data_IF_558558862710
#
_entry.id   IF_558558862710
#
_cell.length_a   1.000
_cell.length_b   1.000
_cell.length_c   1.000
_cell.angle_alpha   90.00
_cell.angle_beta   90.00
_cell.angle_gamma   90.00
#
_symmetry.space_group_name_H-M   'P 1'
#
loop_
_entity.id
_entity.type
_entity.pdbx_description
1 polymer ?
#
# COMPACT_ATOMS: atom_id res chain seq x y z
N UNK A 1 5.49 -18.22 -30.31
CA UNK A 1 4.20 -18.72 -29.70
C UNK A 1 4.57 -18.99 -28.04
N UNK A 2 5.98 -19.83 -27.70
CA UNK A 2 6.30 -20.12 -26.68
C UNK A 2 6.27 -19.14 -25.68
N UNK A 3 6.52 -17.83 -25.84
CA UNK A 3 6.63 -16.80 -24.49
C UNK A 3 5.26 -16.41 -24.57
N UNK A 4 4.34 -16.36 -25.08
CA UNK A 4 3.06 -15.91 -25.43
C UNK A 4 1.87 -16.98 -24.40
N UNK A 5 2.28 -18.06 -24.24
CA UNK A 5 1.95 -19.48 -23.47
C UNK A 5 2.16 -19.53 -21.82
N UNK A 6 3.73 -18.66 -22.02
CA UNK A 6 4.33 -18.17 -20.29
C UNK A 6 3.48 -16.90 -19.80
N UNK A 7 3.70 -15.68 -20.85
CA UNK A 7 3.05 -14.88 -20.29
C UNK A 7 1.20 -15.21 -20.29
N UNK A 8 0.47 -15.77 -20.43
CA UNK A 8 -0.76 -15.59 -20.42
C UNK A 8 -0.76 -16.86 -19.20
N UNK A 9 -0.06 -18.14 -18.97
CA UNK A 9 0.20 -18.52 -17.55
C UNK A 9 0.31 -17.80 -16.42
N UNK A 10 1.18 -17.21 -16.68
CA UNK A 10 1.90 -16.12 -15.33
C UNK A 10 0.51 -15.10 -14.76
N UNK A 11 -0.34 -14.58 -16.05
CA UNK A 11 -1.44 -13.78 -15.65
C UNK A 11 -2.23 -14.36 -15.13
N UNK A 12 -2.64 -15.70 -15.61
CA UNK A 12 -3.90 -16.96 -15.15
C UNK A 12 -3.53 -17.39 -13.45
N UNK A 13 -1.76 -17.23 -13.01
CA UNK A 13 -1.52 -17.33 -11.80
C UNK A 13 -1.91 -16.46 -11.00
N UNK A 14 -1.79 -14.95 -11.65
CA UNK A 14 -2.40 -13.69 -10.27
C UNK A 14 -3.52 -13.64 -10.48
N UNK A 15 -4.26 -14.19 -11.26
CA UNK A 15 -5.95 -13.81 -11.41
C UNK A 15 -6.48 -14.84 -10.20
N UNK A 16 -5.81 -15.57 -9.41
CA UNK A 16 -6.25 -16.68 -8.62
C UNK A 16 -6.36 -16.85 -6.96
N UNK A 17 -5.41 -15.58 -6.88
CA UNK A 17 -5.03 -14.89 -5.55
C UNK A 17 -6.28 -14.03 -4.78
N UNK A 18 -6.93 -15.36 -3.79
CA UNK A 18 -7.63 -14.06 -3.17
C UNK A 18 -7.50 -13.80 -1.85
N UNK A 19 -6.96 -12.44 -1.90
CA UNK A 19 -6.57 -12.08 -0.93
C UNK A 19 -7.54 -11.03 -0.02
N UNK A 20 -8.76 -12.05 -0.07
CA UNK A 20 -9.30 -11.14 0.88
C UNK A 20 -9.08 -11.39 2.52
N UNK A 21 -9.23 -10.21 3.56
CA UNK A 21 -9.18 -10.50 4.95
C UNK A 21 -10.91 -10.80 4.84
N UNK A 22 -10.14 -12.04 5.70
CA UNK A 22 -11.44 -13.15 6.81
C UNK A 22 -12.66 -12.04 7.41
N UNK A 23 -14.00 -12.14 6.59
CA UNK A 23 -15.13 -10.81 7.33
C UNK A 23 -15.47 -11.33 8.38
N UNK A 24 -14.62 -11.96 9.63
CA UNK A 24 -14.96 -12.71 10.78
C UNK A 24 -14.05 -12.45 11.99
N UNK A 25 -14.68 -12.66 13.22
CA UNK A 25 -13.77 -11.88 14.10
C UNK A 25 -13.25 -13.35 15.19
N UNK A 26 -12.38 -13.74 15.45
CA UNK A 26 -12.40 -15.04 17.00
C UNK A 26 -12.99 -14.15 17.91
N UNK A 27 -13.83 -14.93 18.71
CA UNK A 27 -14.01 -14.46 20.24
C UNK A 27 -14.26 -15.60 20.99
N UNK A 28 -13.67 -15.71 22.12
CA UNK A 28 -13.76 -16.59 23.59
C UNK A 28 -13.95 -16.06 24.64
N UNK A 29 -15.00 -16.89 25.38
CA UNK A 29 -15.61 -16.45 26.54
C UNK A 29 -15.59 -18.00 27.41
N UNK A 30 -15.50 -17.45 28.76
CA UNK A 30 -15.51 -18.57 29.59
C UNK A 30 -17.13 -18.34 30.08
N UNK A 31 -17.95 -19.45 30.08
CA UNK A 31 -19.63 -19.05 30.12
C UNK A 31 -19.31 -20.17 31.92
N UNK A 32 -20.43 -19.28 32.54
CA UNK A 32 -20.69 -20.16 33.98
C UNK A 32 -22.43 -19.41 34.49
N UNK A 33 -22.74 -20.35 35.41
CA UNK A 33 -24.27 -20.28 35.44
C UNK A 33 -24.28 -19.24 36.71
N UNK A 34 -25.69 -19.10 37.07
CA UNK A 34 -26.05 -18.17 37.65
C UNK A 34 -25.75 -18.19 39.33
N UNK A 35 -24.78 -19.60 39.44
CA UNK A 35 -24.00 -20.29 40.80
C UNK A 35 -22.56 -20.05 40.32
N UNK A 36 -22.34 -19.41 39.99
CA UNK A 36 -20.34 -19.48 39.27
C UNK A 36 -19.83 -20.66 38.84
N UNK A 37 -20.73 -21.91 38.95
CA UNK A 37 -19.87 -23.03 38.21
C UNK A 37 -19.90 -22.89 36.97
N UNK A 38 -18.74 -23.83 36.11
CA UNK A 38 -18.64 -23.23 35.13
C UNK A 38 -19.71 -24.34 34.45
N UNK A 39 -20.21 -23.85 33.13
CA UNK A 39 -21.06 -24.83 31.91
C UNK A 39 -19.58 -25.37 31.12
N UNK A 40 -19.67 -26.63 31.76
CA UNK A 40 -18.51 -27.49 31.15
C UNK A 40 -18.91 -28.93 30.10
N UNK A 41 -18.25 -28.96 28.50
CA UNK A 41 -18.53 -30.23 27.87
C UNK A 41 -19.84 -30.05 27.24
N UNK A 42 -20.91 -28.86 27.34
CA UNK A 42 -21.75 -29.25 27.03
C UNK A 42 -22.26 -28.31 25.70
N UNK A 43 -23.09 -28.18 24.37
CA UNK A 43 -23.82 -26.80 23.81
C UNK A 43 -24.43 -26.18 24.38
N UNK A 44 -24.12 -24.62 24.40
CA UNK A 44 -24.75 -23.72 24.83
C UNK A 44 -25.21 -22.70 23.67
N UNK A 45 -26.09 -22.11 23.74
CA UNK A 45 -26.72 -21.36 23.00
C UNK A 45 -26.74 -20.25 22.97
N UNK A 46 -25.76 -18.96 21.73
CA UNK A 46 -25.61 -17.53 22.35
C UNK A 46 -25.85 -16.96 20.99
N UNK A 47 -26.27 -15.71 21.63
CA UNK A 47 -26.85 -14.43 20.35
C UNK A 47 -25.54 -13.43 20.70
N UNK A 48 -25.04 -13.14 19.23
CA UNK A 48 -23.82 -12.16 19.19
C UNK A 48 -24.50 -10.99 18.43
N UNK A 49 -24.45 -9.80 19.58
CA UNK A 49 -24.71 -8.67 18.67
C UNK A 49 -23.73 -7.15 18.68
N UNK A 50 -23.48 -7.15 17.53
CA UNK A 50 -22.21 -5.67 17.47
C UNK A 50 -23.51 -4.14 17.51
N UNK A 51 -23.10 -3.56 18.90
CA UNK A 51 -23.69 -2.51 18.77
C UNK A 51 -22.81 -1.20 18.58
N UNK A 52 -23.28 -0.42 17.98
CA UNK A 52 -22.83 1.54 17.88
C UNK A 52 -22.99 2.38 19.00
N UNK A 53 -21.60 2.86 19.21
CA UNK A 53 -21.90 4.01 19.99
C UNK A 53 -22.09 3.94 21.31
N UNK A 54 -22.40 2.97 21.51
CA UNK A 54 -22.15 2.91 23.11
C UNK A 54 -22.77 0.85 23.90
N UNK A 55 -22.30 0.92 24.54
CA UNK A 55 -23.05 -0.08 25.38
C UNK A 55 -24.47 -1.01 24.97
N UNK A 56 -25.42 0.22 25.45
CA UNK A 56 -27.05 -0.03 24.71
C UNK A 56 -27.74 0.98 23.56
N UNK A 57 -26.49 0.50 22.41
CA UNK A 57 -26.53 1.05 20.91
C UNK A 57 -27.56 0.07 20.79
N UNK A 58 -27.70 0.93 19.27
CA UNK A 58 -28.34 -0.13 18.12
C UNK A 58 -27.77 -0.87 17.56
N UNK A 59 -27.98 -2.18 17.83
CA UNK A 59 -27.72 -3.35 17.18
C UNK A 59 -27.35 -3.47 15.43
N UNK A 60 -25.92 -3.15 15.12
CA UNK A 60 -26.71 -2.87 13.52
C UNK A 60 -26.17 -4.63 12.83
N UNK A 61 -25.82 -5.84 13.80
CA UNK A 61 -25.50 -6.74 13.24
C UNK A 61 -25.46 -7.84 14.58
N UNK A 62 -27.08 -8.57 14.05
CA UNK A 62 -26.94 -10.02 15.06
C UNK A 62 -26.92 -11.22 14.45
N UNK A 63 -26.41 -12.33 14.95
CA UNK A 63 -25.72 -13.66 14.43
C UNK A 63 -26.51 -14.50 16.16
N UNK A 64 -26.81 -15.92 15.53
CA UNK A 64 -26.78 -17.17 16.64
C UNK A 64 -25.64 -18.29 16.15
N UNK A 65 -25.46 -18.70 17.04
CA UNK A 65 -24.50 -20.11 16.91
C UNK A 65 -24.40 -21.10 18.68
N UNK A 66 -23.97 -22.35 17.99
CA UNK A 66 -24.62 -22.87 18.93
C UNK A 66 -23.27 -24.08 19.10
N UNK A 67 -21.78 -23.25 20.09
CA UNK A 67 -20.83 -23.22 20.38
C UNK A 67 -20.46 -24.86 21.80
N UNK A 68 -19.85 -25.58 21.52
CA UNK A 68 -19.70 -26.96 23.10
C UNK A 68 -18.69 -26.00 23.54
N UNK A 69 -18.97 -26.04 24.64
CA UNK A 69 -17.71 -25.67 25.97
C UNK A 69 -16.40 -26.50 26.20
N UNK A 70 -15.66 -26.57 26.49
CA UNK A 70 -14.68 -27.35 27.34
C UNK A 70 -14.86 -27.33 28.29
N UNK A 71 -13.70 -28.26 28.96
CA UNK A 71 -14.11 -28.68 30.46
C UNK A 71 -13.70 -27.71 31.29
N UNK A 72 -12.94 -26.10 30.75
CA UNK A 72 -13.13 -25.20 31.34
C UNK A 72 -14.14 -24.30 31.30
N UNK A 73 -15.03 -24.52 30.78
CA UNK A 73 -16.38 -24.15 30.25
C UNK A 73 -16.06 -22.31 29.45
N UNK A 74 -15.16 -22.67 28.51
CA UNK A 74 -14.47 -22.12 27.34
C UNK A 74 -15.33 -22.27 26.36
N UNK A 75 -16.06 -21.44 25.47
CA UNK A 75 -16.36 -20.97 24.22
C UNK A 75 -15.38 -20.67 23.12
N UNK A 76 -14.99 -21.14 22.20
CA UNK A 76 -14.46 -20.23 21.13
C UNK A 76 -15.20 -20.36 19.87
N UNK A 77 -15.21 -19.54 18.72
CA UNK A 77 -16.64 -19.16 17.80
C UNK A 77 -15.93 -18.20 16.58
N UNK A 78 -16.25 -18.01 15.90
CA UNK A 78 -15.72 -17.02 14.83
C UNK A 78 -17.24 -16.13 14.54
N UNK A 79 -16.98 -14.92 15.20
CA UNK A 79 -18.30 -13.95 14.66
C UNK A 79 -17.97 -13.38 13.21
N UNK A 80 -19.57 -13.60 12.63
CA UNK A 80 -19.93 -13.26 11.23
C UNK A 80 -19.60 -14.68 10.60
N UNK A 81 -19.52 -15.86 11.45
CA UNK A 81 -19.96 -16.91 10.75
C UNK A 81 -21.12 -17.39 11.34
N UNK A 82 -21.80 -17.28 11.95
CA UNK A 82 -23.11 -17.26 12.47
C UNK A 82 -24.32 -17.71 11.71
N UNK A 83 -25.80 -17.91 12.13
CA UNK A 83 -26.67 -17.84 11.14
C UNK A 83 -27.16 -16.41 11.27
N UNK A 84 -27.28 -15.64 10.63
CA UNK A 84 -27.50 -14.29 10.72
C UNK A 84 -28.78 -13.99 11.07
N UNK A 85 -29.06 -13.27 12.29
CA UNK A 85 -30.47 -12.81 12.29
C UNK A 85 -30.64 -11.53 11.91
N UNK A 86 -29.80 -10.77 11.83
CA UNK A 86 -29.76 -8.85 11.33
C UNK A 86 -28.79 -8.31 11.07
N UNK A 87 -29.28 -7.80 10.20
CA UNK A 87 -27.78 -6.91 9.19
C UNK A 87 -26.52 -7.42 8.52
N UNK A 88 -25.82 -6.77 8.24
CA UNK A 88 -24.63 -7.69 7.54
C UNK A 88 -23.34 -6.90 8.19
N UNK A 89 -22.43 -8.37 8.26
CA UNK A 89 -21.00 -7.58 9.04
C UNK A 89 -20.03 -7.23 7.95
N UNK A 90 -20.39 -7.35 6.85
CA UNK A 90 -19.43 -6.84 5.33
C UNK A 90 -19.54 -5.21 5.63
N UNK A 91 -20.81 -4.75 5.64
CA UNK A 91 -20.85 -3.53 5.72
C UNK A 91 -20.89 -2.58 6.90
N UNK A 92 -20.24 -3.48 7.65
CA UNK A 92 -20.15 -2.83 9.25
C UNK A 92 -18.95 -1.11 9.25
N UNK A 93 -19.09 -0.04 8.63
CA UNK A 93 -17.75 0.87 9.20
C UNK A 93 -17.28 1.09 10.16
N UNK A 94 -16.23 -0.10 10.35
CA UNK A 94 -15.75 -0.33 11.57
C UNK A 94 -14.66 1.42 12.01
N UNK A 95 -14.43 2.32 11.60
CA UNK A 95 -13.71 3.85 11.22
C UNK A 95 -14.50 4.80 11.58
N UNK A 96 -15.99 4.82 11.68
CA UNK A 96 -16.61 6.01 11.90
C UNK A 96 -17.31 5.79 13.33
N UNK A 97 -17.14 5.19 13.94
CA UNK A 97 -17.84 4.79 16.13
C UNK A 97 -17.02 3.92 16.53
N UNK A 98 -17.46 4.15 17.50
CA UNK A 98 -17.04 2.57 18.52
C UNK A 98 -18.04 1.78 18.37
N UNK A 99 -17.37 0.45 18.69
CA UNK A 99 -18.53 -0.61 18.36
C UNK A 99 -18.46 -1.51 20.01
N UNK A 100 -19.41 -2.63 20.35
CA UNK A 100 -19.51 -3.19 21.51
C UNK A 100 -20.03 -4.79 21.09
N UNK A 101 -19.60 -6.01 21.38
CA UNK A 101 -19.92 -7.33 21.19
C UNK A 101 -20.63 -7.44 22.89
N UNK A 102 -21.65 -7.44 22.30
CA UNK A 102 -22.81 -8.23 23.16
C UNK A 102 -23.21 -9.48 22.96
N UNK A 103 -22.92 -10.40 24.13
CA UNK A 103 -23.43 -11.52 24.30
C UNK A 103 -24.61 -12.07 25.11
N UNK A 104 -25.66 -13.08 24.51
CA UNK A 104 -26.52 -13.34 25.25
C UNK A 104 -26.55 -14.63 24.97
N UNK A 105 -26.72 -15.65 26.32
CA UNK A 105 -25.76 -17.62 26.35
C UNK A 105 -27.30 -18.00 27.09
N UNK A 106 -27.82 -19.13 26.35
CA UNK A 106 -28.51 -19.87 27.01
C UNK A 106 -27.43 -21.23 27.26
N UNK A 107 -27.35 -21.65 28.31
CA UNK A 107 -26.52 -22.43 29.19
C UNK A 107 -27.11 -24.22 28.65
N UNK A 108 -28.73 -23.95 28.57
CA UNK A 108 -28.86 -25.47 28.11
C UNK A 108 -29.01 -25.96 26.85
N UNK A 109 -28.26 -24.92 25.70
CA UNK A 109 -28.32 -24.99 24.16
C UNK A 109 -29.03 -24.35 23.27
N UNK A 110 -30.84 -24.17 23.91
CA UNK A 110 -31.43 -23.34 23.24
C UNK A 110 -31.62 -21.62 22.88
N UNK A 111 -32.49 -20.69 23.46
CA UNK A 111 -32.64 -19.38 22.69
C UNK A 111 -33.25 -18.79 24.27
N UNK A 112 -33.20 -20.04 25.56
CA UNK A 112 -33.77 -18.55 26.34
C UNK A 112 -32.37 -18.14 27.21
N UNK A 113 -31.89 -17.19 26.55
CA UNK A 113 -30.61 -15.90 27.33
C UNK A 113 -30.88 -15.63 28.27
N UNK A 114 -29.92 -16.13 29.47
CA UNK A 114 -30.03 -15.91 30.75
C UNK A 114 -29.05 -15.52 31.26
N UNK A 115 -27.54 -15.83 30.69
CA UNK A 115 -26.10 -14.97 30.61
C UNK A 115 -26.08 -13.64 29.49
N UNK A 116 -25.72 -12.60 30.11
CA UNK A 116 -25.62 -11.39 29.16
C UNK A 116 -24.05 -10.61 29.36
N UNK A 117 -23.67 -10.49 28.53
CA UNK A 117 -22.50 -9.33 28.74
C UNK A 117 -22.12 -8.52 27.88
N UNK A 118 -21.08 -7.76 27.61
CA UNK A 118 -21.17 -6.37 27.05
C UNK A 118 -19.88 -5.69 27.16
N UNK A 119 -18.84 -6.06 25.84
CA UNK A 119 -17.77 -5.46 25.94
C UNK A 119 -16.92 -4.75 24.99
N UNK A 120 -16.54 -3.25 24.95
CA UNK A 120 -16.11 -2.45 23.78
C UNK A 120 -15.30 -3.25 22.73
N UNK A 121 -15.02 -3.22 21.52
CA UNK A 121 -13.92 -3.48 20.59
C UNK A 121 -13.04 -2.26 21.15
N UNK A 122 -12.02 -3.08 21.41
CA UNK A 122 -10.68 -2.27 20.91
C UNK A 122 -9.61 -2.27 19.70
N UNK A 123 -8.86 -1.30 19.08
CA UNK A 123 -7.86 -1.86 18.36
C UNK A 123 -7.10 -2.54 18.68
N UNK A 124 -6.56 -3.54 17.81
CA UNK A 124 -5.69 -4.47 18.24
C UNK A 124 -4.25 -3.40 17.76
N UNK A 125 -2.92 -3.58 18.04
CA UNK A 125 -1.90 -2.63 17.86
C UNK A 125 -1.69 -3.03 16.34
N UNK A 126 -1.95 -3.93 15.57
CA UNK A 126 -1.90 -3.92 14.27
C UNK A 126 -2.82 -2.95 13.44
N UNK A 127 -3.87 -2.91 14.08
CA UNK A 127 -4.93 -2.15 13.36
C UNK A 127 -4.77 -0.77 13.38
N UNK A 128 -4.34 -0.22 14.88
CA UNK A 128 -3.49 0.71 15.39
C UNK A 128 -2.37 1.20 14.52
N UNK A 129 -1.51 0.34 13.92
CA UNK A 129 -0.32 0.89 12.47
C UNK A 129 -0.64 0.96 11.47
N UNK A 130 -1.66 0.10 11.09
CA UNK A 130 -2.57 0.65 9.85
C UNK A 130 -3.43 1.85 9.51
N UNK A 131 -3.72 2.36 10.53
CA UNK A 131 -4.50 4.09 10.55
C UNK A 131 -3.13 4.99 9.89
N UNK A 132 -2.07 4.80 10.46
CA UNK A 132 -1.05 5.20 10.59
C UNK A 132 -0.49 5.78 8.61
N UNK A 133 -0.76 4.85 7.94
CA UNK A 133 -0.37 4.95 6.74
C UNK A 133 -1.19 6.09 5.86
N UNK A 134 -1.36 7.09 5.99
CA UNK A 134 -1.64 8.13 5.15
C UNK A 134 0.05 8.19 3.94
N UNK A 135 -0.65 7.55 2.63
CA UNK A 135 -0.12 8.09 1.58
C UNK A 135 0.49 9.65 1.34
N UNK A 136 1.47 9.68 1.14
CA UNK A 136 1.96 10.96 1.41
C UNK A 136 1.29 11.59 -0.37
N UNK A 137 1.20 12.85 -0.69
CA UNK A 137 0.75 13.55 -1.75
C UNK A 137 2.10 14.17 -1.99
N UNK A 138 2.17 14.36 -3.77
CA UNK A 138 3.45 14.98 -3.98
C UNK A 138 3.04 16.35 -5.21
N UNK A 139 3.94 16.98 -4.80
CA UNK A 139 3.40 18.37 -6.15
C UNK A 139 4.41 18.40 -6.98
N UNK A 140 4.20 18.84 -8.47
CA UNK A 140 5.53 18.38 -9.97
C UNK A 140 6.03 20.30 -8.99
N UNK A 141 6.82 20.18 -9.65
CA UNK A 141 8.02 21.11 -9.15
C UNK A 141 8.55 21.48 -7.98
N UNK A 142 8.68 20.54 -7.26
CA UNK A 142 8.96 20.72 -5.80
C UNK A 142 10.15 20.03 -5.52
N UNK A 143 10.91 19.80 -4.73
CA UNK A 143 11.88 18.80 -3.98
C UNK A 143 11.50 18.11 -2.68
N UNK A 144 12.08 16.61 -2.92
CA UNK A 144 11.31 15.95 -1.50
C UNK A 144 12.66 15.00 -1.35
N UNK A 145 13.12 15.46 -0.02
CA UNK A 145 14.25 14.74 0.00
C UNK A 145 14.25 13.11 0.21
N UNK A 146 12.81 13.39 1.04
CA UNK A 146 12.24 11.83 0.97
C UNK A 146 12.31 10.82 -0.22
N UNK A 147 12.24 11.62 -1.63
CA UNK A 147 12.14 10.90 -3.27
C UNK A 147 13.32 10.90 -3.35
N UNK A 148 14.49 11.82 -2.88
CA UNK A 148 15.80 11.52 -3.49
C UNK A 148 15.98 12.79 -4.63
N UNK A 149 15.14 13.61 -5.00
CA UNK A 149 14.89 14.33 -6.25
C UNK A 149 13.80 15.30 -6.78
N UNK A 150 13.97 16.07 -7.58
CA UNK A 150 12.76 16.73 -8.03
C UNK A 150 11.81 16.67 -8.71
N UNK A 151 10.18 16.50 -8.41
CA UNK A 151 9.53 16.15 -8.91
C UNK A 151 8.69 16.86 -10.80
N UNK A 152 8.99 16.20 -11.80
CA UNK A 152 8.77 16.66 -12.89
C UNK A 152 7.18 16.16 -13.71
N UNK A 153 7.06 15.14 -12.69
CA UNK A 153 5.77 14.32 -13.25
C UNK A 153 5.25 13.52 -11.89
N UNK A 154 3.77 13.73 -12.05
CA UNK A 154 2.88 13.06 -10.57
C UNK A 154 1.65 12.36 -11.75
N UNK A 155 1.19 11.13 -11.14
CA UNK A 155 -0.39 10.71 -11.67
C UNK A 155 -0.99 11.47 -11.08
N UNK A 156 -2.67 11.31 -11.13
CA UNK A 156 -3.57 11.90 -10.79
C UNK A 156 -4.13 11.89 -9.41
N UNK A 157 -3.90 10.57 -8.86
CA UNK A 157 -3.49 10.61 -7.91
C UNK A 157 -2.84 11.35 -6.47
N UNK A 158 -1.73 11.50 -7.49
CA UNK A 158 -0.48 12.67 -6.73
C UNK A 158 0.61 11.68 -6.13
N UNK A 159 0.55 10.25 -6.07
CA UNK A 159 0.63 9.20 -5.23
C UNK A 159 2.40 8.91 -5.62
N UNK A 160 2.33 8.91 -7.21
CA UNK A 160 3.43 7.93 -8.05
C UNK A 160 3.92 9.46 -9.03
N UNK A 161 4.95 9.01 -9.43
CA UNK A 161 5.42 10.26 -10.41
C UNK A 161 6.94 9.88 -10.50
N UNK A 162 7.65 10.75 -11.08
CA UNK A 162 8.93 10.94 -11.82
C UNK A 162 9.84 12.09 -11.09
N UNK A 163 11.18 11.08 -10.35
CA UNK A 163 12.21 12.88 -9.79
C UNK A 163 13.08 12.73 -11.23
N UNK A 164 13.71 13.59 -10.97
CA UNK A 164 14.79 14.14 -11.52
C UNK A 164 16.27 14.29 -10.29
N UNK A 165 17.34 13.74 -10.40
CA UNK A 165 17.96 13.91 -9.78
C UNK A 165 18.60 15.38 -9.55
N UNK A 166 19.11 15.82 -8.20
CA UNK A 166 20.04 17.29 -7.69
C UNK A 166 20.72 17.89 -8.17
N UNK A 167 21.53 16.96 -8.63
CA UNK A 167 22.58 17.15 -9.27
C UNK A 167 23.29 16.22 -10.54
N UNK A 168 24.24 16.94 -11.51
CA UNK A 168 24.46 15.84 -12.36
C UNK A 168 25.68 14.22 -11.88
N UNK A 169 25.48 13.28 -12.78
CA UNK A 169 26.15 12.55 -12.35
C UNK A 169 27.84 12.44 -13.10
N UNK A 170 27.72 13.54 -13.24
CA UNK A 170 29.11 13.76 -14.23
C UNK A 170 28.79 13.72 -15.92
N UNK A 171 30.06 13.35 -16.66
CA UNK A 171 29.58 13.20 -18.41
C UNK A 171 30.94 12.18 -18.44
N UNK A 172 30.23 11.31 -19.30
CA UNK A 172 30.82 10.29 -19.93
C UNK A 172 30.44 9.92 -21.57
N UNK A 173 30.63 8.76 -21.58
CA UNK A 173 30.18 8.26 -22.98
C UNK A 173 28.90 7.27 -22.70
N UNK A 174 28.19 7.12 -23.81
CA UNK A 174 27.08 6.57 -23.84
C UNK A 174 26.53 5.10 -22.75
N UNK A 175 27.57 4.64 -23.08
CA UNK A 175 27.69 3.35 -22.15
C UNK A 175 28.41 3.12 -20.71
N UNK A 176 29.00 4.28 -20.80
CA UNK A 176 29.24 4.39 -19.54
C UNK A 176 28.66 5.07 -18.34
N UNK A 177 27.39 5.87 -19.09
CA UNK A 177 26.60 6.62 -18.18
C UNK A 177 25.79 6.06 -17.32
N UNK A 178 25.57 5.12 -17.52
CA UNK A 178 24.73 4.27 -16.82
C UNK A 178 25.94 3.74 -15.76
N UNK A 179 27.24 3.42 -15.14
CA UNK A 179 27.78 3.18 -14.33
C UNK A 179 27.95 4.15 -13.40
N UNK A 180 27.96 5.69 -13.85
CA UNK A 180 27.63 7.24 -13.21
C UNK A 180 26.17 7.34 -12.53
N UNK A 181 25.33 6.67 -13.28
CA UNK A 181 24.36 6.39 -13.04
C UNK A 181 24.02 5.70 -11.02
N UNK A 182 24.64 4.89 -11.17
CA UNK A 182 24.63 3.48 -10.11
C UNK A 182 25.56 4.08 -9.08
N UNK A 183 26.28 4.62 -9.26
CA UNK A 183 27.41 5.26 -8.44
C UNK A 183 26.82 6.43 -7.30
N UNK A 184 26.71 5.69 -6.00
CA UNK A 184 26.48 6.71 -4.82
C UNK A 184 26.83 7.94 -4.64
N UNK A 185 28.54 7.71 -4.84
CA UNK A 185 29.29 8.84 -4.66
C UNK A 185 28.81 10.23 -5.79
N UNK A 186 28.12 9.21 -6.71
CA UNK A 186 27.84 11.00 -8.00
C UNK A 186 26.64 11.40 -7.78
N UNK A 187 25.84 11.25 -6.32
CA UNK A 187 24.64 11.78 -5.95
C UNK A 187 24.91 12.87 -4.42
N UNK A 188 23.87 13.27 -4.63
CA UNK A 188 23.80 14.27 -3.49
C UNK A 188 23.25 13.35 -2.28
N UNK A 189 23.51 13.59 -0.79
CA UNK A 189 22.74 13.15 0.39
C UNK A 189 21.66 12.21 0.20
N UNK A 190 20.72 12.94 -0.28
CA UNK A 190 18.81 12.66 -0.49
C UNK A 190 18.92 11.37 -1.53
N UNK A 191 19.49 11.82 -2.57
CA UNK A 191 19.58 10.80 -4.06
C UNK A 191 20.56 9.39 -4.05
N UNK A 192 21.54 9.66 -3.05
CA UNK A 192 22.59 8.43 -2.66
C UNK A 192 22.02 7.24 -2.40
N UNK A 193 20.41 7.70 -1.55
CA UNK A 193 19.75 6.54 -0.79
C UNK A 193 19.10 5.73 -1.47
N UNK A 194 18.96 6.34 -2.85
CA UNK A 194 18.30 5.33 -4.13
C UNK A 194 19.66 4.68 -5.06
N UNK A 195 19.14 3.03 -5.68
CA UNK A 195 19.70 2.33 -6.73
C UNK A 195 19.17 2.31 -7.85
N UNK A 196 17.99 2.67 -7.82
CA UNK A 196 17.03 2.35 -9.02
C UNK A 196 17.36 4.05 -10.00
N UNK A 197 18.07 4.67 -9.81
CA UNK A 197 18.21 5.89 -10.94
C UNK A 197 18.70 5.10 -12.41
N UNK A 198 18.16 5.88 -13.29
CA UNK A 198 18.60 5.56 -14.69
C UNK A 198 18.75 6.99 -15.63
N UNK A 199 18.80 6.60 -16.85
CA UNK A 199 19.07 7.79 -17.87
C UNK A 199 17.53 7.89 -18.50
N UNK A 200 17.74 9.19 -18.43
CA UNK A 200 15.56 9.69 -19.22
C UNK A 200 15.71 8.86 -20.02
N UNK A 201 14.22 8.84 -20.45
CA UNK A 201 13.83 8.37 -22.19
C UNK A 201 13.77 10.04 -22.74
N UNK A 202 13.70 9.79 -23.90
CA UNK A 202 13.33 10.78 -25.01
C UNK A 202 12.78 12.01 -24.45
N UNK A 203 11.26 11.24 -23.51
CA UNK A 203 9.87 11.92 -23.14
C UNK A 203 10.67 12.71 -21.85
N UNK A 204 11.26 11.91 -21.37
CA UNK A 204 11.48 12.36 -19.33
C UNK A 204 12.73 13.33 -19.85
N UNK A 205 13.62 13.64 -20.78
CA UNK A 205 14.45 14.75 -21.41
C UNK A 205 13.51 15.88 -20.92
N UNK A 206 12.01 15.77 -22.08
CA UNK A 206 11.11 17.24 -22.32
C UNK A 206 10.67 17.58 -21.15
N UNK A 207 10.62 16.42 -19.99
CA UNK A 207 9.86 17.01 -18.96
C UNK A 207 11.07 17.91 -17.85
N UNK A 208 12.29 17.33 -18.19
CA UNK A 208 13.45 17.88 -17.37
C UNK A 208 13.77 18.90 -18.03
N UNK A 209 13.84 19.16 -19.33
CA UNK A 209 13.67 20.65 -20.25
C UNK A 209 12.42 21.41 -20.04
N UNK A 210 11.31 20.84 -19.41
CA UNK A 210 10.36 22.10 -18.73
C UNK A 210 10.39 22.27 -16.79
N UNK A 211 11.12 21.55 -16.95
CA UNK A 211 11.94 21.78 -15.24
C UNK A 211 12.78 22.81 -15.61
N UNK A 212 13.61 22.81 -16.15
CA UNK A 212 14.52 23.53 -16.65
C UNK A 212 14.21 24.99 -17.16
N UNK A 213 13.50 25.34 -17.74
CA UNK A 213 12.73 26.45 -18.30
C UNK A 213 11.87 26.59 -17.53
N UNK A 214 11.19 26.30 -16.40
CA UNK A 214 10.61 26.60 -15.53
C UNK A 214 11.51 27.35 -14.05
N UNK A 215 12.37 27.83 -14.44
CA UNK A 215 12.92 28.21 -13.11
C UNK A 215 14.19 27.49 -12.91
N UNK A 216 14.07 26.38 -13.21
CA UNK A 216 15.21 25.42 -13.24
C UNK A 216 15.45 25.22 -11.62
N UNK A 217 14.44 24.48 -11.13
CA UNK A 217 14.66 24.22 -9.63
C UNK A 217 15.50 22.76 -9.33
N UNK A 218 15.45 21.76 -10.22
CA UNK A 218 16.84 21.09 -10.48
C UNK A 218 18.27 20.99 -10.65
N UNK A 219 18.30 22.29 -11.12
CA UNK A 219 19.76 22.98 -11.31
C UNK A 219 20.80 22.08 -12.04
N UNK A 220 19.80 22.17 -13.40
CA UNK A 220 20.12 21.69 -14.84
C UNK A 220 21.06 22.57 -15.32
N UNK A 221 22.08 22.20 -16.18
CA UNK A 221 22.93 23.27 -17.18
C UNK A 221 22.99 23.09 -18.30
N UNK A 222 22.72 24.46 -18.92
CA UNK A 222 22.67 24.51 -20.35
C UNK A 222 23.21 23.54 -21.77
N UNK A 223 23.46 22.71 -21.50
CA UNK A 223 24.30 21.49 -21.87
C UNK A 223 23.42 20.25 -22.74
N UNK A 224 23.88 19.48 -23.27
CA UNK A 224 23.66 17.95 -23.87
C UNK A 224 23.71 17.17 -22.28
N UNK A 225 22.30 16.61 -22.54
CA UNK A 225 21.82 15.05 -21.79
C UNK A 225 21.72 14.09 -22.48
N UNK A 226 21.92 12.89 -22.05
CA UNK A 226 22.14 11.29 -22.49
C UNK A 226 20.53 11.55 -22.62
N UNK A 227 20.14 10.49 -23.49
CA UNK A 227 18.66 9.61 -23.28
C UNK A 227 19.12 8.42 -23.29
N UNK A 228 18.87 7.46 -22.60
CA UNK A 228 18.37 5.70 -22.65
C UNK A 228 17.94 5.47 -24.16
N UNK A 229 17.36 6.19 -24.45
CA UNK A 229 17.44 5.71 -26.14
C UNK A 229 17.97 6.02 -27.11
N UNK A 230 18.43 4.99 -27.69
CA UNK A 230 19.12 4.63 -28.84
C UNK A 230 18.72 4.64 -30.19
N UNK A 231 19.60 4.67 -31.49
CA UNK A 231 18.95 4.48 -32.69
C UNK A 231 19.25 3.51 -33.44
N UNK A 232 20.62 3.29 -33.19
CA UNK A 232 21.42 1.82 -33.41
C UNK A 232 22.65 1.85 -32.31
N UNK A 233 23.05 0.83 -32.66
CA UNK A 233 24.33 0.15 -31.99
C UNK A 233 25.89 1.69 -31.79
N UNK A 234 25.71 2.54 -33.22
CA UNK A 234 26.98 4.02 -32.86
C UNK A 234 26.01 5.06 -32.44
N UNK A 235 24.54 5.13 -32.63
CA UNK A 235 24.18 6.22 -32.15
C UNK A 235 22.93 6.54 -31.30
N UNK A 236 22.65 7.44 -30.34
CA UNK A 236 22.23 7.67 -29.29
C UNK A 236 21.30 8.88 -29.24
N UNK A 237 20.47 9.34 -28.49
CA UNK A 237 19.17 10.38 -28.59
C UNK A 237 20.40 11.40 -27.17
N UNK A 238 20.38 12.71 -27.73
CA UNK A 238 20.34 13.48 -27.03
C UNK A 238 19.39 14.75 -26.83
N UNK A 239 19.79 15.96 -25.69
CA UNK A 239 19.30 16.90 -25.46
C UNK A 239 19.63 18.36 -25.30
N UNK A 240 19.51 19.03 -26.18
CA UNK A 240 20.32 20.60 -25.25
C UNK A 240 19.80 21.27 -24.74
N UNK A 241 19.84 21.65 -23.75
CA UNK A 241 19.19 22.27 -22.56
C UNK A 241 19.17 23.79 -23.35
N UNK A 242 20.29 24.27 -23.72
CA UNK A 242 19.70 25.70 -24.22
C UNK A 242 19.02 25.90 -25.28
N UNK A 243 18.30 25.32 -25.44
CA UNK A 243 17.63 25.63 -26.77
C UNK A 243 16.14 24.18 -26.86
N UNK A 244 16.02 23.70 -26.10
CA UNK A 244 15.43 22.19 -26.28
C UNK A 244 15.54 21.16 -27.20
N UNK A 245 16.39 21.01 -28.42
CA UNK A 245 16.67 20.39 -29.31
C UNK A 245 16.81 19.07 -28.96
N UNK A 246 16.33 18.05 -29.95
CA UNK A 246 16.58 16.65 -29.70
C UNK A 246 17.51 16.23 -31.17
N UNK A 247 18.58 15.65 -30.79
CA UNK A 247 19.37 15.24 -31.90
C UNK A 247 20.43 13.83 -31.41
N UNK A 248 21.01 12.73 -32.14
CA UNK A 248 21.43 11.55 -32.70
C UNK A 248 22.67 12.17 -32.62
N UNK A 249 23.44 11.31 -31.73
CA UNK A 249 25.35 11.44 -31.30
C UNK A 249 25.49 10.37 -31.13
N UNK A 250 27.05 10.51 -31.55
CA UNK A 250 27.58 9.38 -31.86
C UNK A 250 28.12 8.85 -29.87
N UNK A 251 27.73 7.29 -30.11
CA UNK A 251 27.55 6.90 -28.48
C UNK A 251 28.79 6.70 -27.69
N UNK A 252 30.33 7.03 -28.42
CA UNK A 252 31.25 7.68 -28.22
C UNK A 252 31.78 9.19 -27.88
N UNK A 253 30.61 10.00 -27.92
CA UNK A 253 30.96 11.75 -27.46
C UNK A 253 30.53 11.21 -26.23
N UNK A 254 31.12 12.40 -25.63
CA UNK A 254 31.05 12.48 -24.21
C UNK A 254 29.84 14.07 -23.81
N UNK A 255 28.41 13.71 -23.33
CA UNK A 255 27.49 14.68 -22.76
C UNK A 255 27.44 14.10 -21.66
N UNK A 256 26.77 15.20 -20.60
CA UNK A 256 26.43 15.18 -18.79
C UNK A 256 25.28 14.22 -18.75
N UNK A 257 25.28 13.62 -17.88
CA UNK A 257 24.74 12.21 -17.61
C UNK A 257 23.51 13.26 -15.99
N UNK A 258 22.31 13.07 -16.47
CA UNK A 258 21.43 13.87 -14.88
C UNK A 258 20.65 12.29 -15.22
N UNK A 259 20.45 11.68 -14.03
CA UNK A 259 19.30 10.67 -13.92
C UNK A 259 17.76 10.88 -13.57
N UNK A 260 17.00 10.19 -13.68
CA UNK A 260 15.80 10.04 -13.22
C UNK A 260 14.93 8.83 -12.46
N UNK A 261 14.41 8.68 -11.84
CA UNK A 261 13.50 7.50 -10.82
C UNK A 261 12.44 7.92 -10.88
N UNK A 262 11.36 6.51 -10.80
CA UNK A 262 10.01 6.36 -9.91
C UNK A 262 9.85 6.35 -8.91
N UNK A 263 8.97 6.85 -8.37
CA UNK A 263 8.29 6.75 -6.94
C UNK A 263 6.86 6.34 -6.64
#
# INVERSE_FOLDING_TARGET
MKKLYTFLAAILLTATTSAQVPEKMSYQAVVRDTGDNLISNQPVGMQISILQGSASGTAVYEETQTPTTNTNGLVSLEIGSGTVVSGDFTTIDWANDTYFIKTETDPTGGTSYTITGTSQLLSVPYALHAKTVTKPIYNVNTFYAELGGYVMEINSDGSHGLVVAMQDQGSSNWYEANDLSSNPSNHDIDGAKFKDWRLPTKRELNLMYVVYTNGNGANLLPTYYWSSSESDVYVAWEQYFNNGNQSLVNTLATNNVRVVRAF
#
